data_IF_784110896563
#
_entry.id   IF_784110896563
#
_cell.length_a   1.000
_cell.length_b   1.000
_cell.length_c   1.000
_cell.angle_alpha   90.00
_cell.angle_beta   90.00
_cell.angle_gamma   90.00
#
_symmetry.space_group_name_H-M   'P 1'
#
loop_
_entity.id
_entity.type
_entity.pdbx_description
1 polymer ?
#
# COMPACT_ATOMS: atom_id res chain seq x y z
N UNK A 1 -1.88 -18.76 -17.84
CA UNK A 1 -1.07 -18.72 -16.74
C UNK A 1 -1.41 -17.35 -15.53
N UNK A 2 -1.52 -17.95 -14.31
CA UNK A 2 -1.92 -17.63 -13.01
C UNK A 2 -1.46 -16.18 -12.56
N UNK A 3 0.27 -16.21 -12.50
CA UNK A 3 0.88 -15.38 -12.01
C UNK A 3 2.08 -15.37 -13.24
N UNK A 4 3.12 -14.61 -12.56
CA UNK A 4 4.68 -14.67 -13.53
C UNK A 4 5.47 -14.65 -12.27
N UNK A 5 6.35 -15.06 -12.15
CA UNK A 5 7.87 -15.35 -11.20
C UNK A 5 8.39 -14.86 -11.86
N UNK A 6 9.25 -13.96 -10.87
CA UNK A 6 10.45 -13.50 -11.24
C UNK A 6 11.76 -13.90 -10.46
N UNK A 7 12.78 -14.23 -10.79
CA UNK A 7 13.73 -14.88 -10.09
C UNK A 7 14.94 -14.59 -10.33
N UNK A 8 15.14 -13.06 -9.16
CA UNK A 8 16.01 -12.01 -9.61
C UNK A 8 17.61 -12.53 -8.80
N UNK A 9 18.64 -12.22 -9.34
CA UNK A 9 19.68 -12.52 -8.89
C UNK A 9 20.36 -11.67 -7.74
N UNK A 10 19.74 -10.85 -7.19
CA UNK A 10 19.75 -9.34 -6.28
C UNK A 10 19.89 -10.93 -4.43
N UNK A 11 21.35 -10.53 -4.18
CA UNK A 11 21.27 -11.28 -2.56
C UNK A 11 21.59 -9.99 -1.88
N UNK A 12 20.54 -10.37 -0.94
CA UNK A 12 20.44 -9.34 0.27
C UNK A 12 21.24 -9.58 1.65
N UNK A 13 21.78 -10.70 1.41
CA UNK A 13 22.57 -11.43 2.30
C UNK A 13 24.37 -10.88 2.13
N UNK A 14 24.39 -10.83 0.58
CA UNK A 14 25.80 -10.32 0.49
C UNK A 14 26.05 -9.09 0.39
N UNK A 15 24.93 -8.14 1.35
CA UNK A 15 25.03 -6.74 1.52
C UNK A 15 26.11 -7.10 2.89
N UNK A 16 26.83 -5.41 3.03
CA UNK A 16 27.17 -5.55 3.95
C UNK A 16 26.84 -5.86 5.57
N UNK A 17 27.47 -6.70 6.51
CA UNK A 17 27.08 -7.00 7.94
C UNK A 17 27.25 -5.90 8.45
N UNK A 18 27.44 -4.73 8.63
CA UNK A 18 27.28 -3.34 9.20
C UNK A 18 25.53 -2.77 8.84
N UNK A 19 25.12 -3.50 7.85
CA UNK A 19 23.53 -2.86 7.79
C UNK A 19 22.50 -3.11 8.88
N UNK A 20 22.06 -2.21 9.18
CA UNK A 20 20.88 -2.41 10.16
C UNK A 20 20.11 -3.04 9.28
N UNK A 21 18.93 -4.11 10.03
CA UNK A 21 17.41 -4.33 9.84
C UNK A 21 16.56 -3.70 9.49
N UNK A 22 16.80 -1.98 9.36
CA UNK A 22 16.03 -0.94 9.04
C UNK A 22 16.37 -0.86 7.16
N UNK A 23 17.75 -0.92 7.02
CA UNK A 23 18.95 -0.58 6.20
C UNK A 23 18.45 -1.83 5.01
N UNK A 24 18.21 -3.15 5.46
CA UNK A 24 18.05 -3.80 5.09
C UNK A 24 16.84 -4.60 4.81
N UNK A 25 15.69 -4.00 5.32
CA UNK A 25 14.31 -3.39 4.67
C UNK A 25 14.10 -2.77 4.02
N UNK A 26 14.68 -1.44 3.75
CA UNK A 26 14.22 -0.27 2.95
C UNK A 26 15.05 -0.90 1.59
N UNK A 27 15.95 -1.22 1.37
CA UNK A 27 16.84 -1.87 -0.15
C UNK A 27 15.76 -3.27 -0.32
N UNK A 28 15.20 -4.26 0.31
CA UNK A 28 14.57 -5.03 0.05
C UNK A 28 13.43 -4.55 -0.66
N UNK A 29 12.29 -3.20 -0.06
CA UNK A 29 11.56 -3.07 -0.23
C UNK A 29 11.80 -2.21 -1.60
N UNK A 30 12.63 -1.74 -1.94
CA UNK A 30 13.27 -0.96 -3.24
C UNK A 30 13.14 -1.56 -4.49
N UNK A 31 13.87 -3.55 -4.17
CA UNK A 31 13.97 -4.53 -4.64
C UNK A 31 12.73 -4.92 -5.56
N UNK A 32 11.65 -4.76 -4.75
CA UNK A 32 10.33 -5.03 -5.15
C UNK A 32 9.36 -4.12 -6.20
N UNK A 33 9.91 -2.70 -5.62
CA UNK A 33 9.30 -1.83 -6.38
C UNK A 33 9.91 -1.47 -7.00
N UNK A 34 10.98 -1.35 -7.60
CA UNK A 34 11.59 -0.58 -8.79
C UNK A 34 13.28 -0.85 -9.14
N UNK A 35 13.66 -2.44 -8.94
CA UNK A 35 15.15 -2.34 -9.04
C UNK A 35 15.06 -2.96 -10.40
N UNK A 36 14.55 -3.89 -10.92
CA UNK A 36 14.68 -4.70 -12.30
C UNK A 36 13.11 -5.11 -13.39
N UNK A 37 13.21 -3.64 -13.66
CA UNK A 37 11.71 -3.93 -14.90
C UNK A 37 11.92 -4.68 -16.06
N UNK A 38 12.95 -5.08 -16.27
CA UNK A 38 13.25 -6.04 -17.54
C UNK A 38 12.84 -7.36 -16.78
N UNK A 39 12.86 -8.03 -15.51
CA UNK A 39 12.55 -9.43 -15.04
C UNK A 39 11.00 -9.15 -14.75
N UNK A 40 10.14 -8.35 -15.28
CA UNK A 40 9.11 -8.31 -14.79
C UNK A 40 7.54 -8.46 -15.94
N UNK A 41 6.52 -9.01 -15.31
CA UNK A 41 5.18 -8.47 -16.42
C UNK A 41 4.38 -7.49 -15.42
N UNK A 42 4.03 -6.63 -15.75
CA UNK A 42 3.62 -5.40 -14.57
C UNK A 42 1.41 -5.82 -15.08
N UNK A 43 1.43 -6.07 -16.22
CA UNK A 43 0.34 -6.14 -16.45
C UNK A 43 -0.53 -7.73 -16.22
N UNK A 44 0.43 -8.64 -15.31
CA UNK A 44 0.02 -9.48 -14.77
C UNK A 44 -0.61 -9.15 -13.25
N UNK A 45 -2.03 -9.82 -12.66
CA UNK A 45 -1.99 -9.59 -11.57
C UNK A 45 -1.46 -9.46 -10.42
N UNK A 46 -0.23 -9.95 -10.01
CA UNK A 46 0.82 -9.96 -9.44
C UNK A 46 1.70 -10.88 -10.13
N UNK A 47 3.02 -10.39 -9.81
CA UNK A 47 4.82 -10.48 -10.05
C UNK A 47 4.72 -11.22 -8.53
N UNK A 48 5.76 -12.42 -8.26
CA UNK A 48 5.84 -13.17 -7.57
C UNK A 48 7.59 -13.40 -7.65
N UNK A 49 8.60 -12.09 -6.98
CA UNK A 49 9.71 -11.43 -6.77
C UNK A 49 10.13 -13.05 -5.79
N UNK A 50 11.45 -13.64 -6.10
CA UNK A 50 12.04 -14.26 -5.50
C UNK A 50 13.72 -13.84 -5.61
N UNK A 51 14.19 -13.55 -4.31
CA UNK A 51 15.79 -12.90 -4.47
C UNK A 51 16.51 -13.92 -4.40
N UNK A 52 17.93 -13.97 -4.35
CA UNK A 52 18.56 -15.17 -4.82
C UNK A 52 18.91 -15.89 -3.25
N UNK A 53 18.80 -15.40 -2.22
CA UNK A 53 18.42 -15.42 -0.50
C UNK A 53 17.62 -16.32 -0.47
N UNK A 54 16.42 -16.45 -1.48
CA UNK A 54 15.44 -17.45 -0.77
C UNK A 54 14.45 -15.91 -0.55
N UNK A 55 14.77 -14.81 -0.32
CA UNK A 55 13.44 -13.72 -0.18
C UNK A 55 11.96 -13.64 -0.71
N UNK A 56 11.07 -14.03 -0.40
CA UNK A 56 10.16 -13.40 -1.48
C UNK A 56 9.46 -12.38 -1.26
N UNK A 57 9.12 -11.76 -2.35
CA UNK A 57 8.10 -10.71 -2.41
C UNK A 57 6.89 -10.75 -3.66
N UNK A 58 5.89 -10.10 -3.03
CA UNK A 58 5.17 -9.56 -4.14
C UNK A 58 4.75 -8.22 -4.82
N UNK A 59 5.11 -8.12 -6.18
CA UNK A 59 4.79 -6.97 -6.93
C UNK A 59 3.41 -7.20 -7.72
N UNK A 60 1.97 -6.11 -7.31
CA UNK A 60 0.80 -6.59 -7.98
C UNK A 60 0.11 -5.24 -8.30
N UNK A 61 -0.58 -5.35 -9.36
CA UNK A 61 -1.34 -4.73 -10.06
C UNK A 61 -3.10 -4.55 -9.77
N UNK A 62 -2.76 -3.38 -9.40
CA UNK A 62 -4.06 -2.92 -9.01
C UNK A 62 -5.29 -2.90 -8.95
N UNK A 63 -5.60 -2.83 -9.89
CA UNK A 63 -6.88 -2.91 -10.96
C UNK A 63 -7.58 -4.31 -10.49
N UNK A 64 -6.75 -5.20 -10.52
CA UNK A 64 -7.54 -6.43 -10.00
C UNK A 64 -7.76 -6.55 -8.58
N UNK A 65 -6.99 -6.48 -7.43
CA UNK A 65 -7.34 -6.67 -5.73
C UNK A 65 -6.49 -5.46 -5.23
N UNK A 66 -7.08 -5.38 -3.85
CA UNK A 66 -6.58 -4.72 -3.06
C UNK A 66 -5.88 -5.20 -1.96
N UNK A 67 -5.39 -4.70 -0.79
CA UNK A 67 -4.38 -5.53 0.22
C UNK A 67 -5.05 -6.86 0.88
N UNK A 68 -6.51 -6.82 1.22
CA UNK A 68 -6.94 -7.67 1.67
C UNK A 68 -7.18 -8.85 1.02
N UNK A 69 -6.82 -8.64 -0.50
CA UNK A 69 -6.70 -10.23 -1.28
C UNK A 69 -5.49 -10.61 -1.12
N UNK A 70 -4.68 -9.63 -1.05
CA UNK A 70 -3.15 -10.07 -1.40
C UNK A 70 -2.63 -10.61 0.29
N UNK A 71 -3.00 -10.02 1.62
CA UNK A 71 -3.21 -10.58 2.53
C UNK A 71 -3.27 -11.97 2.95
N UNK A 72 -4.35 -12.26 2.03
CA UNK A 72 -5.19 -13.45 2.01
C UNK A 72 -4.31 -14.99 1.16
N UNK A 73 -3.88 -14.18 0.47
CA UNK A 73 -3.03 -15.40 -0.39
C UNK A 73 -1.71 -15.64 0.17
N UNK A 74 -0.82 -14.51 0.90
CA UNK A 74 0.17 -15.09 1.85
C UNK A 74 -0.44 -15.90 3.14
N UNK A 75 -1.60 -15.69 3.88
CA UNK A 75 -1.77 -16.00 4.55
C UNK A 75 -1.99 -17.59 4.84
N UNK A 76 -2.83 -18.14 3.26
CA UNK A 76 -3.09 -18.82 2.83
C UNK A 76 -1.80 -19.76 2.61
N UNK A 77 -0.39 -19.34 1.84
CA UNK A 77 0.31 -20.14 1.57
C UNK A 77 1.52 -20.15 2.33
N UNK A 78 1.26 -19.46 4.04
CA UNK A 78 1.52 -19.48 5.48
C UNK A 78 1.55 -20.51 5.94
N UNK A 79 0.14 -20.63 5.60
CA UNK A 79 -0.77 -21.77 6.64
C UNK A 79 -0.67 -23.13 5.50
N UNK A 80 -0.54 -23.17 4.47
CA UNK A 80 -0.44 -24.25 3.65
C UNK A 80 1.19 -24.82 3.99
N UNK A 81 2.20 -23.97 4.27
CA UNK A 81 3.47 -24.35 4.43
C UNK A 81 3.59 -24.71 5.95
N UNK A 82 2.49 -24.51 6.55
CA UNK A 82 3.49 -24.75 8.04
C UNK A 82 2.48 -26.01 8.64
N UNK A 83 1.14 -26.72 7.44
CA UNK A 83 0.22 -28.13 7.71
C UNK A 83 1.25 -28.65 7.00
N UNK A 84 1.54 -28.74 5.79
CA UNK A 84 2.29 -29.41 5.15
C UNK A 84 3.80 -29.52 5.32
N UNK A 85 4.26 -28.97 5.83
CA UNK A 85 5.51 -28.99 6.07
C UNK A 85 6.34 -28.03 5.10
N UNK A 86 7.56 -27.24 4.87
CA UNK A 86 8.04 -26.93 4.28
C UNK A 86 9.12 -27.96 3.21
N UNK A 87 8.79 -27.44 1.60
CA UNK A 87 9.40 -28.28 0.82
C UNK A 87 11.35 -28.16 1.14
N UNK A 88 11.67 -29.42 1.19
CA UNK A 88 13.38 -28.81 1.07
C UNK A 88 13.75 -29.92 0.13
N UNK A 89 15.32 -30.21 -0.51
CA UNK A 89 15.92 -31.28 -0.95
C UNK A 89 15.69 -32.52 -0.69
N UNK A 90 14.82 -33.21 0.19
CA UNK A 90 14.84 -34.23 0.68
C UNK A 90 13.44 -34.80 0.81
N UNK A 91 12.63 -34.17 0.67
CA UNK A 91 10.81 -34.17 1.11
C UNK A 91 10.06 -33.88 -0.50
N UNK A 92 10.24 -34.04 -1.21
CA UNK A 92 9.80 -33.68 -2.86
C UNK A 92 9.95 -34.84 -3.19
N UNK A 93 8.62 -35.63 -4.06
CA UNK A 93 8.42 -36.21 -4.57
C UNK A 93 9.25 -36.26 -6.43
N UNK A 94 10.16 -36.75 -6.56
CA UNK A 94 10.84 -37.16 -7.77
C UNK A 94 9.83 -37.03 -8.77
N UNK A 95 9.48 -35.97 -9.83
CA UNK A 95 8.78 -36.15 -10.89
C UNK A 95 9.98 -36.37 -11.91
N UNK A 96 9.75 -37.99 -12.68
CA UNK A 96 10.25 -38.17 -13.53
C UNK A 96 10.08 -37.64 -15.04
N UNK A 97 9.96 -35.72 -15.10
CA UNK A 97 9.54 -35.19 -15.94
C UNK A 97 10.71 -34.47 -16.29
N UNK A 98 11.84 -34.16 -17.36
CA UNK A 98 12.86 -33.38 -18.34
C UNK A 98 12.30 -32.05 -18.18
N UNK A 99 13.29 -31.52 -18.00
CA UNK A 99 12.94 -29.34 -17.60
C UNK A 99 12.28 -29.28 -19.25
N UNK A 100 12.42 -30.21 -20.36
CA UNK A 100 11.96 -29.73 -21.42
C UNK A 100 10.38 -30.17 -21.70
N UNK A 101 9.74 -31.04 -20.99
CA UNK A 101 8.69 -31.57 -21.01
C UNK A 101 7.41 -30.84 -20.12
N UNK A 102 8.25 -29.69 -19.50
CA UNK A 102 8.15 -28.83 -18.46
C UNK A 102 7.97 -27.23 -18.88
N UNK A 103 8.72 -26.66 -19.41
CA UNK A 103 8.87 -25.46 -19.39
C UNK A 103 9.23 -25.28 -21.02
N UNK A 104 8.38 -24.46 -21.28
CA UNK A 104 8.64 -24.17 -22.55
C UNK A 104 9.50 -22.14 -22.56
N UNK A 105 10.50 -22.45 -23.50
CA UNK A 105 11.10 -20.86 -23.48
C UNK A 105 10.45 -20.10 -24.22
N UNK A 106 9.62 -18.98 -24.09
CA UNK A 106 8.88 -17.95 -24.88
C UNK A 106 10.04 -17.01 -25.43
N UNK A 107 10.19 -17.25 -26.96
CA UNK A 107 10.81 -16.76 -27.76
C UNK A 107 10.30 -15.29 -28.53
N UNK A 108 10.76 -14.50 -28.27
CA UNK A 108 9.99 -13.11 -28.78
C UNK A 108 11.32 -12.33 -29.91
N UNK A 109 10.42 -12.03 -31.01
CA UNK A 109 11.15 -11.59 -32.07
C UNK A 109 10.98 -9.78 -32.15
N UNK A 110 12.02 -9.00 -31.98
CA UNK A 110 11.58 -7.47 -31.91
C UNK A 110 12.40 -6.82 -33.54
N UNK A 111 11.36 -6.43 -33.63
CA UNK A 111 11.87 -5.22 -35.14
C UNK A 111 12.57 -4.09 -34.65
N UNK A 112 13.60 -3.55 -35.00
CA UNK A 112 14.37 -2.25 -34.71
C UNK A 112 13.53 -0.80 -33.90
N UNK A 113 12.12 -0.94 -34.70
CA UNK A 113 11.08 -0.30 -33.76
C UNK A 113 10.96 -0.31 -32.68
N UNK A 114 10.80 -1.23 -32.25
CA UNK A 114 10.33 -2.16 -30.60
C UNK A 114 12.00 -1.84 -30.44
N UNK A 115 12.88 -2.27 -30.63
CA UNK A 115 14.58 -2.00 -29.99
C UNK A 115 14.34 -0.66 -29.35
N UNK A 116 14.00 0.33 -30.42
CA UNK A 116 13.91 1.67 -30.16
C UNK A 116 13.14 2.36 -28.71
N UNK A 117 11.60 1.28 -28.91
CA UNK A 117 10.95 1.71 -27.73
C UNK A 117 11.30 1.33 -26.61
N UNK A 118 12.26 0.10 -26.56
CA UNK A 118 12.48 -0.32 -25.39
C UNK A 118 13.55 0.79 -24.65
N UNK A 119 14.34 1.59 -25.55
CA UNK A 119 15.90 2.18 -24.48
C UNK A 119 14.53 3.72 -24.35
N UNK A 120 13.82 3.66 -24.94
CA UNK A 120 12.87 5.06 -24.43
C UNK A 120 12.15 4.81 -22.95
N UNK A 121 11.43 3.35 -23.26
CA UNK A 121 10.98 3.20 -21.51
C UNK A 121 12.19 2.66 -20.92
N UNK A 122 12.84 2.12 -21.14
CA UNK A 122 14.30 2.34 -20.11
C UNK A 122 14.33 3.62 -19.59
N UNK A 123 14.85 4.51 -20.00
CA UNK A 123 15.08 6.25 -19.58
C UNK A 123 13.99 6.46 -18.83
N UNK A 124 12.79 6.32 -19.42
CA UNK A 124 11.51 6.84 -18.71
C UNK A 124 11.49 5.92 -17.65
N UNK A 125 11.90 4.41 -17.12
CA UNK A 125 12.11 3.80 -16.04
C UNK A 125 13.01 4.59 -14.79
N UNK A 126 14.40 4.62 -15.64
CA UNK A 126 14.96 4.81 -14.72
C UNK A 126 14.57 6.75 -14.38
N UNK A 127 14.41 7.70 -15.00
CA UNK A 127 14.22 8.81 -15.06
C UNK A 127 12.97 9.03 -13.65
N UNK A 128 11.98 7.92 -13.85
CA UNK A 128 10.97 7.87 -12.67
C UNK A 128 11.88 7.32 -11.50
N UNK A 129 11.92 5.64 -11.41
CA UNK A 129 12.66 5.49 -10.19
C UNK A 129 13.16 6.22 -9.69
N UNK A 130 14.55 7.02 -10.23
CA UNK A 130 15.44 8.21 -9.45
C UNK A 130 14.66 8.91 -8.58
N UNK A 131 13.40 9.36 -9.09
CA UNK A 131 12.44 9.88 -7.93
C UNK A 131 11.53 9.21 -7.04
N UNK A 132 11.79 8.48 -7.10
CA UNK A 132 11.47 7.08 -5.32
C UNK A 132 12.40 7.06 -4.79
N UNK A 133 11.83 7.09 -3.48
CA UNK A 133 12.06 6.98 -2.55
C UNK A 133 11.54 6.42 -1.25
N UNK A 134 12.26 5.03 -0.69
CA UNK A 134 11.67 3.95 0.32
C UNK A 134 12.76 4.43 1.56
N UNK A 135 11.54 4.53 2.47
CA UNK A 135 12.00 4.23 3.95
C UNK A 135 11.33 3.64 4.97
N UNK A 136 12.07 3.00 5.77
CA UNK A 136 10.93 2.14 6.96
C UNK A 136 10.96 2.50 7.86
N UNK A 137 10.24 3.09 8.47
CA UNK A 137 10.02 3.33 10.27
C UNK A 137 9.45 2.09 11.04
N UNK A 138 10.44 1.49 11.77
CA UNK A 138 9.66 1.02 13.01
C UNK A 138 9.47 2.10 14.49
N UNK A 139 8.25 2.35 14.14
CA UNK A 139 7.73 2.52 15.96
C UNK A 139 7.66 1.75 17.43
N UNK A 140 8.24 2.77 18.14
CA UNK A 140 8.49 2.02 19.71
C UNK A 140 6.98 1.42 20.13
N UNK A 141 6.06 2.07 19.88
CA UNK A 141 4.55 2.03 20.31
C UNK A 141 3.64 0.82 19.73
N UNK A 142 3.98 -0.10 20.49
CA UNK A 142 3.20 -1.61 19.54
C UNK A 142 1.55 -1.24 20.03
N UNK A 143 0.59 -2.16 18.87
CA UNK A 143 -0.84 -2.18 19.72
C UNK A 143 -1.28 -2.24 20.74
N UNK A 144 -0.66 -2.91 21.52
CA UNK A 144 -0.64 -3.81 23.03
C UNK A 144 -1.18 -2.57 23.94
N UNK A 145 -0.19 -1.81 23.98
CA UNK A 145 -0.13 -0.39 24.79
C UNK A 145 -1.32 0.50 24.67
N UNK A 146 -1.40 0.36 23.03
CA UNK A 146 -2.57 1.65 22.91
C UNK A 146 -4.07 1.08 22.85
N UNK A 147 -3.89 -0.19 23.11
CA UNK A 147 -5.03 -1.02 23.15
C UNK A 147 -5.69 -0.66 24.68
N UNK A 148 -4.57 -1.09 26.15
CA UNK A 148 -4.49 -0.88 26.95
C UNK A 148 -5.09 0.79 27.39
N UNK A 149 -4.74 1.58 26.72
CA UNK A 149 -5.12 3.17 27.30
C UNK A 149 -6.32 3.28 25.95
N UNK A 150 -7.04 2.03 25.65
CA UNK A 150 -8.27 2.72 24.71
C UNK A 150 -8.40 3.08 23.77
N UNK A 151 -7.14 3.33 22.83
CA UNK A 151 -6.79 4.23 22.07
C UNK A 151 -6.62 3.03 20.77
N UNK A 152 -7.30 3.54 19.46
CA UNK A 152 -7.27 2.41 18.15
C UNK A 152 -5.97 2.72 17.73
N UNK A 153 -4.75 1.72 16.88
CA UNK A 153 -3.59 1.36 17.00
C UNK A 153 -3.25 2.63 15.29
N UNK A 154 -4.55 1.89 14.58
CA UNK A 154 -5.23 2.98 13.31
C UNK A 154 -4.79 4.20 13.10
N UNK A 155 -5.69 4.62 14.47
CA UNK A 155 -6.16 6.10 14.74
C UNK A 155 -5.26 6.52 15.14
N UNK A 156 -3.75 6.09 16.10
CA UNK A 156 -2.61 6.57 16.62
C UNK A 156 -1.87 6.90 15.39
N UNK A 157 -1.73 5.94 14.67
CA UNK A 157 -0.72 5.54 13.55
C UNK A 157 -1.38 6.91 12.25
N UNK A 158 -2.15 7.36 12.17
CA UNK A 158 -2.99 8.56 11.64
C UNK A 158 -2.46 9.55 11.65
N UNK A 159 -3.14 9.41 13.45
CA UNK A 159 -2.75 10.94 14.06
C UNK A 159 -1.42 11.35 13.83
N UNK A 160 -0.88 10.35 14.19
CA UNK A 160 0.68 10.64 14.26
C UNK A 160 1.66 10.84 12.83
N UNK A 161 1.07 10.69 11.65
CA UNK A 161 1.45 11.03 10.42
C UNK A 161 0.68 12.28 9.65
N UNK A 162 -0.14 12.66 10.71
CA UNK A 162 -0.87 14.47 10.61
C UNK A 162 -0.15 15.30 10.98
N UNK A 163 0.72 14.50 12.72
CA UNK A 163 1.22 15.64 13.29
C UNK A 163 2.86 15.33 12.96
N UNK A 164 3.33 14.79 12.64
CA UNK A 164 4.42 14.88 11.64
C UNK A 164 4.66 15.82 10.49
N UNK A 165 3.77 15.51 9.83
CA UNK A 165 3.43 16.71 8.49
C UNK A 165 3.08 18.40 8.76
N UNK A 166 1.94 18.29 9.95
CA UNK A 166 2.21 19.61 10.68
C UNK A 166 3.32 19.97 11.03
N UNK A 167 4.12 19.25 11.53
CA UNK A 167 5.43 19.46 11.91
C UNK A 167 6.69 20.62 10.91
N UNK A 168 6.08 19.69 9.93
CA UNK A 168 7.34 20.30 9.14
C UNK A 168 7.04 21.30 8.50
N UNK A 169 5.25 21.18 7.75
CA UNK A 169 4.63 22.39 7.19
C UNK A 169 3.96 23.17 7.43
N UNK A 170 3.63 23.38 8.69
CA UNK A 170 2.52 23.86 9.72
C UNK A 170 1.22 24.11 9.17
N UNK A 171 0.72 22.98 8.16
CA UNK A 171 -0.32 23.09 7.15
C UNK A 171 -1.20 21.81 7.27
N UNK A 172 -2.86 21.50 7.60
CA UNK A 172 -3.10 20.36 6.86
C UNK A 172 -3.27 20.27 5.58
N UNK A 173 -3.48 18.82 5.19
CA UNK A 173 -3.56 18.82 3.75
C UNK A 173 -4.38 17.65 3.33
N UNK A 174 -5.01 17.48 2.05
CA UNK A 174 -5.62 15.97 2.23
C UNK A 174 -5.06 14.66 2.05
N UNK A 175 -5.44 14.24 3.06
CA UNK A 175 -5.38 12.94 3.44
C UNK A 175 -6.43 11.94 2.95
N UNK A 176 -5.89 10.88 2.24
CA UNK A 176 -6.44 9.50 1.82
C UNK A 176 -6.09 8.23 2.69
N UNK A 177 -7.09 7.57 3.16
CA UNK A 177 -7.14 6.33 3.91
C UNK A 177 -7.91 5.28 3.33
N UNK A 178 -7.36 4.15 2.81
CA UNK A 178 -8.18 3.10 1.84
C UNK A 178 -9.23 2.53 3.20
N UNK A 179 -10.40 2.08 3.41
CA UNK A 179 -10.93 1.83 3.70
C UNK A 179 -11.53 0.17 2.69
N UNK A 180 -11.89 -1.02 3.55
CA UNK A 180 -12.12 -1.80 2.44
C UNK A 180 -13.97 -2.05 2.72
N UNK A 181 -14.50 -2.52 1.53
CA UNK A 181 -16.15 -2.07 1.89
C UNK A 181 -16.26 -3.99 1.24
N UNK A 182 -15.06 -4.67 1.81
CA UNK A 182 -15.66 -6.39 1.00
C UNK A 182 -16.42 -6.74 1.96
N UNK A 183 -17.29 -6.45 3.06
CA UNK A 183 -18.88 -6.84 3.66
C UNK A 183 -20.00 -6.49 1.94
N UNK A 184 -19.67 -5.83 1.09
CA UNK A 184 -20.97 -5.70 -0.25
C UNK A 184 -20.20 -6.68 -1.15
N UNK A 185 -21.30 -6.94 -2.35
CA UNK A 185 -20.95 -7.49 -3.01
C UNK A 185 -20.40 -6.59 -3.86
N UNK A 186 -18.70 -7.08 -4.57
CA UNK A 186 -18.30 -6.50 -5.23
C UNK A 186 -17.55 -5.37 -4.55
N UNK A 187 -17.30 -5.23 -3.12
CA UNK A 187 -17.27 -4.09 -2.52
C UNK A 187 -15.08 -4.03 -2.89
N UNK A 188 -14.69 -2.72 -2.81
CA UNK A 188 -13.31 -2.89 -3.21
C UNK A 188 -13.57 -1.77 -2.46
N UNK A 189 -13.22 -0.28 -2.49
CA UNK A 189 -12.85 0.65 -1.14
C UNK A 189 -13.67 1.85 -1.15
N UNK A 190 -13.63 2.17 0.27
CA UNK A 190 -14.36 3.54 0.51
C UNK A 190 -12.77 4.45 0.96
N UNK A 191 -12.76 5.49 1.08
CA UNK A 191 -12.20 6.93 1.86
C UNK A 191 -12.61 7.41 3.01
N UNK A 192 -11.26 7.10 4.07
CA UNK A 192 -11.17 7.43 5.20
C UNK A 192 -10.81 8.94 5.01
N UNK A 193 -10.70 10.08 5.86
CA UNK A 193 -10.49 11.38 5.53
C UNK A 193 -9.96 11.69 6.73
N UNK A 194 -8.55 11.20 7.32
CA UNK A 194 -8.23 11.51 8.88
C UNK A 194 -7.95 13.04 8.97
N UNK A 195 -7.80 13.81 8.54
CA UNK A 195 -7.61 15.06 8.83
C UNK A 195 -9.44 15.58 8.91
N UNK A 196 -9.68 15.41 10.44
CA UNK A 196 -10.94 15.89 11.23
C UNK A 196 -10.84 17.23 11.54
N UNK A 197 -11.93 17.85 12.40
CA UNK A 197 -11.35 18.93 13.30
C UNK A 197 -10.68 18.48 14.82
N UNK A 198 -11.22 17.44 15.14
CA UNK A 198 -10.72 16.72 16.53
C UNK A 198 -9.08 16.50 16.60
N UNK A 199 -8.61 15.97 15.17
CA UNK A 199 -7.19 16.14 14.74
C UNK A 199 -6.23 17.19 14.42
N UNK A 200 -7.21 18.15 14.15
CA UNK A 200 -6.59 19.00 13.85
C UNK A 200 -6.68 20.34 15.63
N UNK A 201 -7.67 20.24 16.57
CA UNK A 201 -7.39 20.62 17.59
C UNK A 201 -6.65 20.28 17.99
N UNK A 202 -6.66 18.92 18.26
CA UNK A 202 -5.28 18.05 19.23
C UNK A 202 -4.07 18.57 18.85
N UNK A 203 -3.57 18.71 17.44
CA UNK A 203 -2.25 18.97 17.21
C UNK A 203 -2.12 20.43 17.24
N UNK A 204 -2.83 21.54 17.44
CA UNK A 204 -3.19 22.89 17.50
C UNK A 204 -2.61 23.08 19.45
N UNK A 205 -3.44 22.25 19.92
CA UNK A 205 -3.08 22.22 21.55
C UNK A 205 -1.90 21.69 22.01
N UNK A 206 -1.28 21.00 21.22
CA UNK A 206 0.06 21.01 21.59
C UNK A 206 1.48 21.94 21.74
N UNK A 207 1.33 23.04 20.93
CA UNK A 207 1.52 24.09 21.08
C UNK A 207 1.10 25.54 21.84
N UNK A 208 -0.33 25.08 22.34
CA UNK A 208 -0.97 26.24 23.06
C UNK A 208 -1.47 26.44 24.10
N UNK A 209 -0.93 24.65 24.78
CA UNK A 209 -1.40 24.61 25.97
C UNK A 209 -0.45 23.17 26.55
N UNK A 210 -0.17 23.53 27.85
CA UNK A 210 0.59 22.51 28.62
C UNK A 210 -0.21 21.39 29.56
N UNK A 211 -2.18 21.94 29.58
CA UNK A 211 -2.71 21.03 29.89
C UNK A 211 -2.54 19.21 29.50
N UNK A 212 -2.14 18.47 30.17
CA UNK A 212 -2.09 17.15 29.86
C UNK A 212 -3.28 16.40 29.92
N UNK A 213 -4.44 16.77 30.84
CA UNK A 213 -5.52 16.04 30.63
C UNK A 213 -6.88 16.46 29.88
N UNK A 214 -6.37 17.73 29.45
CA UNK A 214 -6.67 18.12 28.34
C UNK A 214 -6.67 17.55 26.96
N UNK A 215 -5.29 17.32 27.12
CA UNK A 215 -4.58 16.63 25.51
C UNK A 215 -4.97 15.31 25.76
N UNK A 216 -5.02 14.41 27.14
CA UNK A 216 -5.68 13.32 26.73
C UNK A 216 -6.72 12.80 26.11
N UNK A 217 -7.71 13.99 26.79
CA UNK A 217 -9.27 13.77 26.54
C UNK A 217 -9.15 14.25 24.74
N UNK A 218 -8.62 15.04 24.53
CA UNK A 218 -8.33 15.54 22.76
C UNK A 218 -7.75 14.30 22.22
N UNK A 219 -6.84 13.42 22.56
CA UNK A 219 -6.42 12.24 21.92
C UNK A 219 -7.09 11.30 22.05
N UNK A 220 -7.95 10.99 23.03
CA UNK A 220 -9.42 10.03 22.85
C UNK A 220 -10.05 10.23 21.70
N UNK A 221 -10.86 11.85 21.72
CA UNK A 221 -11.64 12.10 21.28
C UNK A 221 -11.22 11.57 19.14
N UNK A 222 -9.94 11.43 18.90
CA UNK A 222 -9.12 11.31 17.63
C UNK A 222 -9.72 10.12 17.58
N UNK A 223 -9.06 9.09 18.23
CA UNK A 223 -9.06 7.84 18.01
C UNK A 223 -11.08 7.27 17.97
N UNK A 224 -11.62 7.85 18.93
CA UNK A 224 -13.33 7.96 18.73
C UNK A 224 -13.77 8.10 17.13
N UNK A 225 -13.24 9.46 16.72
CA UNK A 225 -13.60 9.90 15.79
C UNK A 225 -13.04 9.40 14.74
N UNK A 226 -11.50 9.00 14.43
CA UNK A 226 -11.13 8.03 13.61
C UNK A 226 -12.03 6.63 13.20
N UNK A 227 -12.00 5.90 14.41
CA UNK A 227 -13.05 4.26 14.23
C UNK A 227 -14.47 5.01 14.33
N UNK A 228 -14.88 5.64 14.27
CA UNK A 228 -16.22 6.38 13.45
C UNK A 228 -16.56 6.47 12.32
N UNK A 229 -14.75 7.11 11.68
CA UNK A 229 -14.80 7.03 10.00
C UNK A 229 -14.48 5.63 9.49
N UNK A 230 -14.34 4.95 10.28
CA UNK A 230 -13.51 3.59 9.68
C UNK A 230 -15.17 3.17 9.49
N UNK A 231 -16.23 2.70 10.65
CA UNK A 231 -17.12 2.28 10.59
C UNK A 231 -18.11 2.71 9.32
N UNK A 232 -18.31 3.70 9.54
CA UNK A 232 -19.23 4.60 8.16
C UNK A 232 -18.98 4.34 6.78
N UNK A 233 -17.42 4.52 6.98
CA UNK A 233 -16.54 4.03 5.44
C UNK A 233 -16.88 2.56 5.04
N UNK A 234 -16.79 2.01 6.22
CA UNK A 234 -16.59 0.15 5.68
C UNK A 234 -18.20 -0.61 5.61
N UNK A 235 -19.38 0.52 6.03
CA UNK A 235 -20.48 0.18 6.13
C UNK A 235 -21.32 1.43 4.47
N UNK A 236 -19.98 1.77 4.15
CA UNK A 236 -20.62 2.44 2.45
C UNK A 236 -21.57 3.88 3.28
N UNK A 237 -20.95 4.33 4.24
CA UNK A 237 -21.52 5.74 4.65
C UNK A 237 -20.05 6.71 4.55
N UNK A 238 -19.48 6.56 3.67
CA UNK A 238 -18.27 7.14 3.24
C UNK A 238 -19.64 7.90 1.98
N UNK A 239 -18.72 9.73 1.74
CA UNK A 239 -19.08 10.69 0.81
C UNK A 239 -18.19 10.32 -0.53
N UNK A 240 -17.32 10.09 0.09
CA UNK A 240 -15.87 9.86 -1.25
C UNK A 240 -16.60 9.38 -2.63
N UNK A 241 -16.67 7.79 -2.60
CA UNK A 241 -17.18 6.76 -3.49
C UNK A 241 -18.75 7.55 -4.21
N UNK A 242 -19.88 8.03 -3.21
CA UNK A 242 -20.71 8.33 -3.64
C UNK A 242 -20.52 10.00 -4.61
N UNK A 243 -20.17 10.57 -4.13
CA UNK A 243 -19.65 11.73 -5.09
C UNK A 243 -19.23 11.51 -6.18
N UNK A 244 -18.13 10.37 -6.39
CA UNK A 244 -17.72 10.49 -7.79
C UNK A 244 -18.74 9.47 -8.33
N UNK A 245 -19.45 8.50 -7.98
CA UNK A 245 -20.55 8.04 -8.90
C UNK A 245 -21.21 9.22 -9.30
N UNK A 246 -21.88 10.15 -8.76
CA UNK A 246 -22.79 11.24 -8.98
C UNK A 246 -22.36 12.05 -10.27
N UNK A 247 -20.64 12.18 -9.73
CA UNK A 247 -19.89 13.38 -11.00
C UNK A 247 -19.74 12.16 -12.33
N UNK A 248 -19.49 10.96 -11.92
CA UNK A 248 -19.34 10.10 -13.36
C UNK A 248 -20.47 9.93 -13.99
N UNK A 249 -21.45 9.82 -13.11
CA UNK A 249 -22.77 9.59 -13.53
C UNK A 249 -23.28 10.46 -14.96
N UNK A 250 -22.99 12.04 -14.42
CA UNK A 250 -23.04 13.06 -15.07
C UNK A 250 -22.21 13.25 -16.47
N UNK A 251 -21.13 13.10 -15.98
CA UNK A 251 -20.26 12.76 -17.20
C UNK A 251 -20.30 11.53 -18.52
N UNK A 252 -21.34 10.58 -17.98
CA UNK A 252 -21.67 9.74 -18.75
C UNK A 252 -23.13 10.19 -19.80
N UNK A 253 -24.20 10.42 -19.31
CA UNK A 253 -25.15 11.22 -19.60
C UNK A 253 -24.75 12.47 -20.75
N UNK A 254 -23.67 12.52 -21.15
CA UNK A 254 -23.24 13.68 -21.53
C UNK A 254 -23.76 15.08 -21.27
N UNK A 255 -24.03 15.05 -19.71
CA UNK A 255 -24.76 16.71 -19.38
C UNK A 255 -22.95 17.59 -19.60
N UNK A 256 -23.86 18.78 -20.49
CA UNK A 256 -23.03 19.91 -21.01
C UNK A 256 -21.91 20.76 -19.74
N UNK A 257 -22.85 20.71 -18.58
CA UNK A 257 -21.82 21.26 -17.68
C UNK A 257 -22.22 20.33 -16.65
N UNK A 258 -21.46 20.04 -15.45
CA UNK A 258 -21.05 19.19 -14.38
C UNK A 258 -21.53 20.02 -13.25
N UNK A 259 -22.36 19.69 -12.16
CA UNK A 259 -22.87 20.28 -10.63
C UNK A 259 -21.56 21.19 -10.69
N UNK A 260 -21.89 22.41 -9.65
CA UNK A 260 -20.93 23.53 -9.29
C UNK A 260 -19.75 22.95 -8.67
N UNK A 261 -20.30 21.59 -7.28
CA UNK A 261 -19.49 21.52 -6.25
C UNK A 261 -18.74 20.82 -7.09
N UNK A 262 -18.86 20.40 -8.14
CA UNK A 262 -17.57 19.37 -9.13
C UNK A 262 -16.51 20.55 -9.61
N UNK A 263 -16.76 21.48 -9.67
CA UNK A 263 -15.22 23.00 -9.91
C UNK A 263 -15.04 23.67 -9.04
N UNK A 264 -15.55 23.43 -7.65
CA UNK A 264 -15.63 24.40 -6.27
C UNK A 264 -14.22 24.44 -6.11
N UNK A 265 -13.26 25.11 -5.60
CA UNK A 265 -12.01 24.98 -4.87
C UNK A 265 -11.77 23.75 -3.80
N UNK A 266 -13.09 23.89 -2.88
CA UNK A 266 -12.72 22.97 -1.60
C UNK A 266 -12.76 21.57 -2.31
N UNK A 267 -13.78 21.06 -3.41
CA UNK A 267 -14.06 19.54 -4.07
C UNK A 267 -12.76 19.44 -4.40
N UNK A 268 -11.68 20.34 -5.60
CA UNK A 268 -10.48 20.23 -6.03
C UNK A 268 -9.66 19.93 -5.16
N UNK A 269 -9.28 20.30 -4.10
CA UNK A 269 -8.45 20.30 -2.93
C UNK A 269 -8.88 19.07 -2.39
N UNK A 270 -9.88 18.35 -2.03
CA UNK A 270 -9.96 16.94 -1.10
C UNK A 270 -9.73 16.09 -2.30
N UNK A 271 -10.00 16.05 -3.42
CA UNK A 271 -9.22 15.31 -4.78
C UNK A 271 -7.94 15.53 -5.01
N UNK A 272 -7.18 16.51 -4.66
CA UNK A 272 -5.98 16.70 -4.18
C UNK A 272 -4.81 15.99 -3.37
N UNK A 273 -4.85 14.56 -3.11
CA UNK A 273 -4.12 13.77 -1.77
C UNK A 273 -2.79 13.64 -2.35
N UNK A 274 -2.22 14.59 -0.99
CA UNK A 274 -0.88 15.08 -0.75
C UNK A 274 -0.28 13.75 0.41
N UNK A 275 -1.05 12.79 1.06
CA UNK A 275 -0.51 11.75 2.16
C UNK A 275 -1.93 10.87 1.76
N UNK A 276 -1.31 9.90 0.79
CA UNK A 276 -2.19 8.73 1.09
C UNK A 276 -1.36 7.23 1.05
N UNK A 277 -2.40 7.18 2.62
CA UNK A 277 -2.01 5.80 3.35
C UNK A 277 -3.00 4.56 2.97
N UNK A 278 -2.28 3.75 3.65
CA UNK A 278 -3.35 2.21 3.70
C UNK A 278 -2.44 1.46 5.07
N UNK A 279 -3.94 0.93 5.62
CA UNK A 279 -3.33 -0.24 6.52
C UNK A 279 -3.44 -1.71 6.20
N UNK A 280 -2.23 -2.01 6.44
CA UNK A 280 -2.09 -3.45 5.89
C UNK A 280 -1.74 -4.18 6.98
N UNK A 281 -2.71 -5.07 7.90
CA UNK A 281 -2.70 -5.87 9.10
C UNK A 281 -2.35 -6.98 8.76
N UNK A 282 -0.83 -7.65 9.13
CA UNK A 282 -0.59 -8.82 9.08
C UNK A 282 0.43 -9.34 10.19
N UNK A 283 0.45 -10.89 10.38
CA UNK A 283 1.30 -11.53 11.22
C UNK A 283 2.89 -11.01 10.51
N UNK A 284 2.83 -11.12 9.66
CA UNK A 284 3.95 -11.58 8.55
C UNK A 284 5.00 -10.32 8.53
N UNK A 285 4.14 -8.53 8.94
CA UNK A 285 4.46 -7.25 8.50
C UNK A 285 4.52 -6.78 9.32
#
# INVERSE_FOLDING_TARGET
PYFFSALDEDDPSKLDKSCTKKQLAEYVSGKYLCYNASNRWYDKSFNMIMLSDGTLGLHCEHSWGDGVALLRFCNDIDKDANEHGKMNSTNYESINASTNDCIEKLEFQFDDKLKNEFETSRKNYNDFVSKVNVNIYQGVIGKNLLKKASLSPDAMMQLAIQMAYYKLHKRFVSTYESCSTAVYRHGRTETIRPVTHETKTFIESLTKTKDEQLQKDLLKKCSEKHQQLIKEAATGQGFDRHLFALKYLQEIENREKLHPIYTDKPYQSINHTILSTSTVASKHI
#
